data_IF_956329342350
#
_entry.id   IF_956329342350
#
_cell.length_a   1.000
_cell.length_b   1.000
_cell.length_c   1.000
_cell.angle_alpha   90.00
_cell.angle_beta   90.00
_cell.angle_gamma   90.00
#
_symmetry.space_group_name_H-M   'P 1'
#
loop_
_entity.id
_entity.type
_entity.pdbx_description
1 polymer ?
#
# COMPACT_ATOMS: atom_id res chain seq x y z
N UNK A 1 -17.80 82.29 56.22
CA UNK A 1 -17.69 80.84 56.31
C UNK A 1 -18.50 79.68 55.76
N UNK A 2 -18.30 79.04 54.83
CA UNK A 2 -19.01 77.77 54.93
C UNK A 2 -18.31 77.04 53.74
N UNK A 3 -17.65 76.07 54.25
CA UNK A 3 -16.62 74.71 53.64
C UNK A 3 -17.76 74.08 52.77
N UNK A 4 -16.79 73.88 51.55
CA UNK A 4 -16.88 72.64 50.46
C UNK A 4 -17.44 71.58 50.90
N UNK A 5 -18.58 71.37 49.75
CA UNK A 5 -18.30 69.12 49.24
C UNK A 5 -18.30 68.82 47.91
N UNK A 6 -16.73 68.10 47.66
CA UNK A 6 -16.66 67.85 46.82
C UNK A 6 -17.72 66.79 45.83
N UNK A 7 -18.35 66.34 44.46
CA UNK A 7 -18.43 65.43 44.24
C UNK A 7 -17.32 65.01 42.88
N UNK A 8 -16.61 64.25 42.93
CA UNK A 8 -15.76 63.53 41.42
C UNK A 8 -16.38 62.59 41.04
N UNK A 9 -17.20 63.04 39.48
CA UNK A 9 -17.53 62.42 38.26
C UNK A 9 -16.18 61.79 37.72
N UNK A 10 -16.34 60.24 38.07
CA UNK A 10 -15.66 59.35 37.25
C UNK A 10 -15.79 58.91 35.66
N UNK A 11 -15.00 60.08 34.82
CA UNK A 11 -15.84 59.63 33.29
C UNK A 11 -14.91 58.03 33.07
N UNK A 12 -15.54 57.02 32.81
CA UNK A 12 -14.76 55.78 32.01
C UNK A 12 -14.74 56.00 31.10
N UNK A 13 -12.97 55.48 30.61
CA UNK A 13 -12.92 55.44 28.68
C UNK A 13 -13.39 54.19 28.77
N UNK A 14 -14.42 54.14 27.89
CA UNK A 14 -15.40 52.69 27.16
C UNK A 14 -13.97 52.60 25.86
N UNK A 15 -12.57 51.99 25.78
CA UNK A 15 -11.41 51.19 25.25
C UNK A 15 -12.17 49.83 24.26
N UNK A 16 -12.66 50.46 23.22
CA UNK A 16 -13.44 49.81 22.13
C UNK A 16 -12.39 48.93 21.12
N UNK A 17 -12.25 47.74 21.38
CA UNK A 17 -11.09 46.83 20.63
C UNK A 17 -11.30 46.82 19.53
N UNK A 18 -10.43 47.55 18.44
CA UNK A 18 -10.88 47.60 17.05
C UNK A 18 -10.30 46.40 16.29
N UNK A 19 -11.38 45.66 15.82
CA UNK A 19 -11.38 44.82 14.83
C UNK A 19 -10.77 45.16 13.42
N UNK A 20 -9.54 44.61 13.30
CA UNK A 20 -8.75 44.76 11.95
C UNK A 20 -9.32 44.06 11.09
N UNK A 21 -10.56 43.88 10.84
CA UNK A 21 -11.04 43.07 9.46
C UNK A 21 -10.17 43.32 8.11
N UNK A 22 -9.22 42.26 8.51
CA UNK A 22 -8.32 42.08 7.02
C UNK A 22 -9.31 41.71 5.51
N UNK A 23 -9.20 42.32 4.98
CA UNK A 23 -9.73 41.65 3.08
C UNK A 23 -8.86 40.59 3.43
N UNK A 24 -9.45 39.10 3.79
CA UNK A 24 -8.99 38.30 3.04
C UNK A 24 -9.64 38.02 1.47
N UNK A 25 -9.05 38.67 0.39
CA UNK A 25 -9.26 38.15 -0.54
C UNK A 25 -8.96 36.73 -0.78
N UNK A 26 -10.17 35.92 -0.55
CA UNK A 26 -9.77 34.36 -0.88
C UNK A 26 -10.69 34.69 -2.35
N UNK A 27 -9.57 34.94 -3.39
CA UNK A 27 -9.25 34.85 -4.48
C UNK A 27 -9.18 33.10 -4.80
N UNK A 28 -11.16 33.25 -5.53
CA UNK A 28 -11.53 31.39 -5.46
C UNK A 28 -10.01 31.13 -6.82
N UNK A 29 -9.52 30.22 -6.31
CA UNK A 29 -8.80 29.80 -6.82
C UNK A 29 -9.45 28.46 -7.30
N UNK A 30 -9.67 28.85 -9.14
CA UNK A 30 -10.58 27.62 -9.59
C UNK A 30 -9.83 26.56 -9.94
N UNK A 31 -9.95 25.29 -9.31
CA UNK A 31 -8.84 24.30 -9.40
C UNK A 31 -8.58 23.99 -10.82
N UNK A 32 -7.69 24.00 -11.81
CA UNK A 32 -7.81 23.61 -12.78
C UNK A 32 -6.55 22.34 -13.11
N UNK A 33 -7.80 20.77 -12.63
CA UNK A 33 -6.80 19.78 -12.61
C UNK A 33 -6.54 19.13 -14.08
N UNK A 34 -5.24 18.78 -13.89
CA UNK A 34 -4.52 17.89 -14.86
C UNK A 34 -3.96 16.47 -14.88
N UNK A 35 -5.11 15.54 -15.13
CA UNK A 35 -5.22 14.07 -14.60
C UNK A 35 -4.13 13.57 -15.30
N UNK A 36 -3.51 12.95 -14.56
CA UNK A 36 -2.16 11.82 -14.58
C UNK A 36 -2.79 10.60 -15.25
N UNK A 37 -1.90 10.06 -16.15
CA UNK A 37 -2.27 8.95 -16.95
C UNK A 37 -1.33 7.84 -16.36
N UNK A 38 -1.66 6.68 -15.25
CA UNK A 38 -1.28 6.08 -14.57
C UNK A 38 -0.83 4.65 -15.58
N UNK A 39 -0.07 3.67 -14.83
CA UNK A 39 0.13 2.36 -15.48
C UNK A 39 0.13 1.14 -14.89
N UNK A 40 -0.23 -0.05 -15.34
CA UNK A 40 0.15 -1.19 -14.13
C UNK A 40 1.06 -1.95 -15.23
N UNK A 41 1.59 -3.42 -14.57
CA UNK A 41 2.04 -4.19 -15.47
C UNK A 41 2.11 -5.70 -14.17
N UNK A 42 1.74 -6.31 -15.08
CA UNK A 42 1.56 -7.34 -14.43
C UNK A 42 2.55 -8.50 -14.93
N UNK A 43 2.80 -9.32 -13.95
CA UNK A 43 4.23 -10.30 -13.75
C UNK A 43 3.58 -11.43 -13.35
N UNK A 44 3.67 -12.73 -14.31
CA UNK A 44 3.34 -13.88 -14.42
C UNK A 44 4.74 -14.73 -13.34
N UNK A 45 4.38 -15.33 -11.94
CA UNK A 45 5.06 -15.90 -10.96
C UNK A 45 5.44 -17.26 -11.84
N UNK A 46 6.34 -17.89 -11.77
CA UNK A 46 7.13 -18.88 -11.67
C UNK A 46 7.48 -19.78 -11.34
N UNK A 47 7.59 -20.98 -11.25
CA UNK A 47 8.27 -22.24 -10.10
C UNK A 47 9.71 -20.92 -9.98
N UNK A 48 10.08 -21.82 -8.14
CA UNK A 48 11.36 -21.12 -7.64
C UNK A 48 12.64 -22.30 -8.20
N UNK A 49 12.38 -23.27 -8.98
CA UNK A 49 13.23 -23.93 -9.81
C UNK A 49 14.14 -23.56 -10.51
N UNK A 50 12.95 -22.20 -11.14
CA UNK A 50 13.35 -21.64 -13.03
C UNK A 50 14.74 -20.91 -12.62
N UNK A 51 16.12 -20.24 -13.12
CA UNK A 51 16.95 -19.53 -12.38
C UNK A 51 16.51 -18.17 -11.91
N UNK A 52 15.57 -17.96 -12.97
CA UNK A 52 15.21 -16.32 -12.94
C UNK A 52 14.51 -15.96 -11.38
N UNK A 53 14.07 -16.99 -11.06
CA UNK A 53 13.15 -17.03 -9.90
C UNK A 53 14.26 -17.38 -8.21
N UNK A 54 15.15 -18.54 -8.74
CA UNK A 54 15.88 -19.06 -8.00
C UNK A 54 16.16 -18.23 -6.71
N UNK A 55 16.07 -16.71 -6.63
CA UNK A 55 16.89 -16.06 -5.62
C UNK A 55 15.85 -15.58 -4.77
N UNK A 56 14.90 -16.11 -4.83
CA UNK A 56 13.45 -16.16 -4.37
C UNK A 56 13.31 -17.00 -3.32
N UNK A 57 13.74 -18.33 -3.50
CA UNK A 57 13.75 -20.10 -2.98
C UNK A 57 13.73 -19.83 -1.80
N UNK A 58 15.03 -19.65 -1.49
CA UNK A 58 15.52 -19.65 1.11
C UNK A 58 13.81 -18.57 1.37
N UNK A 59 14.37 -19.65 2.06
CA UNK A 59 12.88 -19.53 3.27
C UNK A 59 13.33 -20.26 4.82
N UNK A 60 13.57 -19.05 5.10
CA UNK A 60 13.91 -19.28 7.22
C UNK A 60 12.93 -19.60 8.11
N UNK A 61 13.11 -20.53 8.89
CA UNK A 61 12.17 -21.05 9.72
C UNK A 61 11.42 -19.55 10.99
N UNK A 62 12.15 -18.31 10.58
CA UNK A 62 11.44 -16.87 11.06
C UNK A 62 10.40 -17.00 10.26
N UNK A 63 10.40 -16.70 8.58
CA UNK A 63 9.76 -16.55 8.01
C UNK A 63 8.84 -17.42 7.71
N UNK A 64 8.98 -18.66 8.24
CA UNK A 64 7.93 -19.69 8.38
C UNK A 64 7.03 -19.50 9.69
N UNK A 65 7.56 -19.15 10.29
CA UNK A 65 6.83 -18.80 11.95
C UNK A 65 5.80 -17.33 11.50
N UNK A 66 6.50 -16.25 11.04
CA UNK A 66 5.89 -14.97 10.50
C UNK A 66 4.65 -15.64 9.36
N UNK A 67 4.66 -16.35 8.41
CA UNK A 67 4.07 -16.49 7.38
C UNK A 67 2.54 -17.52 7.92
N UNK A 68 2.80 -18.59 8.61
CA UNK A 68 2.24 -19.43 9.94
C UNK A 68 1.18 -18.45 10.70
N UNK A 69 1.41 -17.23 11.18
CA UNK A 69 0.59 -16.27 12.10
C UNK A 69 0.31 -15.47 11.29
N UNK A 70 -0.03 -15.40 10.16
CA UNK A 70 -0.88 -14.20 8.83
C UNK A 70 -1.66 -15.08 8.88
N UNK A 71 -1.58 -16.41 7.83
CA UNK A 71 -2.82 -17.23 7.73
C UNK A 71 -3.76 -17.40 8.17
N UNK A 72 -3.48 -17.58 9.70
CA UNK A 72 -3.89 -17.95 11.17
C UNK A 72 -5.18 -16.88 11.21
N UNK A 73 -4.66 -15.33 11.31
CA UNK A 73 -5.07 -14.37 11.29
C UNK A 73 -5.99 -14.01 10.74
N UNK A 74 -5.76 -13.94 9.58
CA UNK A 74 -6.23 -13.45 8.67
C UNK A 74 -7.63 -14.88 7.84
N UNK A 75 -7.49 -15.63 8.47
CA UNK A 75 -8.62 -16.51 8.32
C UNK A 75 -9.50 -16.78 9.85
N UNK A 76 -9.07 -15.96 10.89
CA UNK A 76 -9.66 -15.83 11.74
C UNK A 76 -9.71 -17.59 12.95
N UNK A 77 -8.27 -18.39 12.31
CA UNK A 77 -8.30 -19.19 12.82
C UNK A 77 -8.61 -20.64 11.96
N UNK A 78 -9.59 -20.22 11.43
CA UNK A 78 -10.35 -21.59 10.25
C UNK A 78 -9.08 -22.23 9.21
N UNK A 79 -7.91 -21.78 8.59
CA UNK A 79 -7.01 -22.37 8.47
C UNK A 79 -5.61 -22.28 8.95
N UNK A 80 -4.96 -22.99 8.70
CA UNK A 80 -3.19 -23.57 8.81
C UNK A 80 -2.64 -23.74 8.01
N UNK A 81 -1.47 -23.45 8.24
CA UNK A 81 -0.09 -24.25 7.65
C UNK A 81 0.28 -25.03 8.65
N UNK A 82 0.99 -26.18 7.67
CA UNK A 82 1.09 -27.22 7.78
C UNK A 82 2.38 -27.04 9.19
N UNK A 83 3.09 -28.04 10.04
CA UNK A 83 4.24 -27.71 10.76
C UNK A 83 5.49 -28.18 9.54
N UNK A 84 5.47 -28.95 8.38
CA UNK A 84 6.24 -29.10 7.79
C UNK A 84 6.06 -29.16 6.39
N UNK A 85 6.54 -28.91 5.56
CA UNK A 85 6.24 -28.58 3.86
C UNK A 85 5.77 -27.46 3.57
N UNK A 86 6.16 -26.20 3.94
CA UNK A 86 5.30 -25.05 3.73
C UNK A 86 7.00 -24.66 3.28
N UNK A 87 6.79 -24.07 2.16
CA UNK A 87 7.47 -23.57 0.95
C UNK A 87 7.19 -22.60 -0.06
N UNK A 88 8.06 -21.83 -0.75
CA UNK A 88 7.78 -21.02 -1.83
C UNK A 88 7.41 -21.52 -2.90
N UNK A 89 6.14 -21.60 -3.00
CA UNK A 89 5.17 -22.14 -4.15
C UNK A 89 5.34 -21.50 -6.00
N UNK A 90 5.23 -20.25 -5.78
CA UNK A 90 5.63 -19.74 -6.83
C UNK A 90 6.59 -18.04 -6.39
N UNK A 91 7.38 -17.27 -7.76
CA UNK A 91 7.89 -16.34 -7.50
C UNK A 91 7.84 -15.48 -8.65
N UNK A 92 8.09 -13.97 -9.00
CA UNK A 92 8.77 -13.72 -10.01
C UNK A 92 10.22 -13.13 -10.10
N UNK A 93 11.03 -13.26 -11.19
CA UNK A 93 12.38 -12.56 -11.53
C UNK A 93 11.77 -11.26 -10.80
N UNK A 94 13.21 -10.95 -10.62
CA UNK A 94 13.03 -9.23 -10.64
C UNK A 94 12.57 -8.38 -11.13
N UNK A 95 11.72 -7.63 -11.08
CA UNK A 95 10.67 -6.96 -11.82
C UNK A 95 11.08 -5.12 -11.46
N UNK A 96 11.99 -4.85 -12.52
CA UNK A 96 12.63 -3.36 -12.01
C UNK A 96 10.99 -2.48 -11.69
N UNK A 97 11.26 -1.12 -10.86
CA UNK A 97 10.61 -0.03 -11.09
C UNK A 97 11.15 0.98 -11.48
N UNK A 98 10.33 1.81 -12.56
CA UNK A 98 10.97 3.41 -12.66
C UNK A 98 9.72 4.34 -12.02
N UNK A 99 9.07 4.54 -11.49
CA UNK A 99 8.23 5.38 -10.76
C UNK A 99 9.22 5.67 -9.44
N UNK A 100 9.12 7.00 -8.96
CA UNK A 100 10.02 7.03 -7.07
C UNK A 100 8.70 6.48 -6.37
N UNK A 101 7.48 6.17 -7.06
CA UNK A 101 6.10 5.76 -6.28
C UNK A 101 5.51 4.68 -7.12
N UNK A 102 5.23 3.80 -6.35
CA UNK A 102 4.53 2.27 -7.23
C UNK A 102 3.46 2.24 -6.03
N UNK A 103 2.28 1.42 -6.66
CA UNK A 103 1.34 0.56 -5.44
C UNK A 103 1.93 -1.05 -6.33
N UNK A 104 1.95 -2.09 -5.35
CA UNK A 104 2.51 -3.43 -5.32
C UNK A 104 1.71 -4.46 -4.87
N UNK A 105 0.72 -5.45 -5.19
CA UNK A 105 0.32 -6.30 -4.68
C UNK A 105 0.43 -7.64 -5.49
N UNK A 106 0.00 -8.96 -4.92
CA UNK A 106 0.18 -10.05 -5.13
C UNK A 106 -1.22 -10.76 -5.65
N UNK A 107 -1.56 -11.29 -6.60
CA UNK A 107 -3.07 -11.73 -7.06
C UNK A 107 -2.81 -12.99 -7.74
N UNK A 108 -3.79 -14.01 -7.22
CA UNK A 108 -4.26 -15.31 -8.07
C UNK A 108 -5.86 -15.35 -8.38
N UNK A 109 -6.22 -16.16 -9.06
CA UNK A 109 -7.59 -16.67 -9.00
C UNK A 109 -8.09 -16.96 -8.17
N UNK A 110 -10.21 -16.40 -7.38
CA UNK A 110 -10.11 -16.58 -6.49
C UNK A 110 -10.57 -17.55 -6.19
N UNK A 111 -10.41 -17.74 -4.78
CA UNK A 111 -10.79 -19.16 -3.98
C UNK A 111 -9.59 -19.91 -4.14
N UNK A 112 -8.32 -19.84 -4.72
CA UNK A 112 -7.23 -20.95 -4.63
C UNK A 112 -6.14 -20.32 -3.75
N UNK A 113 -5.76 -19.53 -3.44
CA UNK A 113 -4.98 -19.26 -2.10
C UNK A 113 -5.40 -19.26 -0.95
N UNK A 114 -6.07 -20.32 -0.58
CA UNK A 114 -6.52 -20.45 0.96
C UNK A 114 -5.59 -20.96 1.69
N UNK A 115 -4.43 -21.00 1.19
CA UNK A 115 -3.22 -22.10 2.22
C UNK A 115 -1.84 -20.86 1.85
N UNK A 116 -2.17 -19.58 1.41
CA UNK A 116 -0.92 -19.28 0.51
C UNK A 116 -0.93 -17.95 1.23
N UNK A 117 0.19 -17.12 1.59
CA UNK A 117 0.77 -15.98 1.75
C UNK A 117 1.54 -15.23 0.59
N UNK A 118 1.69 -14.02 0.45
CA UNK A 118 2.37 -13.14 0.03
C UNK A 118 3.10 -12.51 0.39
N UNK A 119 4.58 -12.29 -0.20
CA UNK A 119 5.72 -11.56 0.24
C UNK A 119 6.22 -10.91 -0.44
N UNK A 120 6.39 -9.97 -0.43
CA UNK A 120 7.46 -8.59 -1.08
C UNK A 120 8.45 -8.37 -0.23
N UNK A 121 9.97 -8.05 -1.74
CA UNK A 121 11.15 -7.69 -0.77
C UNK A 121 11.19 -6.40 -2.15
N UNK A 122 11.76 -5.26 -1.66
CA UNK A 122 12.18 -4.32 -2.67
C UNK A 122 13.81 -4.46 -2.57
N UNK A 123 14.24 -3.96 -4.05
CA UNK A 123 15.35 -3.42 -3.99
C UNK A 123 16.08 -2.15 -3.62
N UNK A 124 16.60 -1.51 -3.06
CA UNK A 124 17.36 -0.07 -2.36
C UNK A 124 18.80 -0.35 -2.52
N UNK A 125 19.03 0.92 -3.44
CA UNK A 125 20.77 0.76 -3.57
C UNK A 125 21.23 -0.16 -3.54
N UNK A 126 20.75 -1.04 -4.26
CA UNK A 126 21.96 -2.43 -4.72
C UNK A 126 21.46 -3.62 -4.75
N UNK A 127 20.99 -3.08 -2.65
CA UNK A 127 20.69 -4.35 -2.04
C UNK A 127 19.29 -4.52 -1.64
N UNK A 128 18.88 -5.54 -1.62
CA UNK A 128 17.69 -6.47 -1.17
C UNK A 128 17.16 -5.80 0.06
N UNK A 129 16.39 -5.77 0.56
CA UNK A 129 15.42 -5.57 1.77
C UNK A 129 15.12 -7.20 2.27
N UNK A 130 14.93 -7.02 3.41
CA UNK A 130 14.13 -8.32 3.98
C UNK A 130 12.90 -8.52 3.40
N UNK A 131 12.38 -9.77 3.03
CA UNK A 131 11.26 -9.99 2.80
C UNK A 131 10.19 -9.75 3.92
N UNK A 132 9.02 -8.91 3.43
CA UNK A 132 7.77 -8.35 3.76
C UNK A 132 6.66 -9.18 3.77
N UNK A 133 5.45 -9.89 4.81
CA UNK A 133 4.51 -10.44 4.23
C UNK A 133 3.25 -9.19 3.45
N UNK A 134 2.61 -9.53 3.03
CA UNK A 134 1.37 -8.83 2.21
C UNK A 134 0.24 -9.05 3.13
N UNK A 135 -1.02 -8.56 3.63
CA UNK A 135 -1.64 -9.16 4.54
C UNK A 135 -2.91 -9.50 3.25
N UNK A 136 -3.47 -10.83 2.95
CA UNK A 136 -4.54 -10.83 2.58
C UNK A 136 -5.92 -10.79 2.95
N UNK A 137 -7.01 -10.00 2.65
CA UNK A 137 -8.14 -9.59 3.02
C UNK A 137 -9.24 -11.26 1.91
N UNK A 138 -9.52 -11.66 2.55
CA UNK A 138 -10.08 -13.07 1.94
C UNK A 138 -11.53 -12.10 1.15
N UNK A 139 -12.13 -10.80 1.90
CA UNK A 139 -13.64 -10.50 2.10
C UNK A 139 -13.39 -9.12 0.67
N UNK A 140 -12.20 -8.99 -0.22
CA UNK A 140 -12.06 -7.71 -0.34
C UNK A 140 -11.69 -8.21 -1.83
N UNK A 141 -11.62 -7.77 -3.16
CA UNK A 141 -11.52 -8.33 -4.45
C UNK A 141 -12.61 -7.34 -5.33
N UNK A 142 -11.83 -7.05 -6.49
CA UNK A 142 -12.60 -6.57 -7.58
C UNK A 142 -13.94 -7.76 -7.72
N UNK A 143 -14.75 -6.74 -7.85
CA UNK A 143 -16.33 -7.32 -8.07
C UNK A 143 -16.28 -8.21 -9.48
N UNK A 144 -16.86 -9.15 -10.04
CA UNK A 144 -16.69 -9.93 -11.06
C UNK A 144 -17.82 -9.12 -12.13
N UNK A 145 -17.89 -8.84 -12.81
CA UNK A 145 -19.03 -7.97 -14.11
C UNK A 145 -18.75 -6.44 -13.90
N UNK A 146 -18.36 -5.84 -13.09
CA UNK A 146 -18.72 -4.58 -13.05
C UNK A 146 -18.21 -3.63 -13.88
N UNK A 147 -16.96 -3.84 -14.13
CA UNK A 147 -16.00 -3.18 -15.29
C UNK A 147 -15.19 -3.94 -16.69
N UNK A 148 -15.72 -5.46 -16.20
CA UNK A 148 -14.71 -5.31 -17.12
C UNK A 148 -15.39 -7.32 -17.54
N UNK A 149 -16.64 -7.36 -18.87
CA UNK A 149 -16.84 -8.48 -19.35
C UNK A 149 -15.54 -9.60 -19.64
N UNK A 150 -16.00 -10.56 -18.66
CA UNK A 150 -15.26 -11.60 -18.86
C UNK A 150 -13.51 -11.93 -18.31
N UNK A 151 -13.33 -11.30 -17.65
CA UNK A 151 -12.16 -11.54 -16.63
C UNK A 151 -12.67 -12.15 -15.26
N UNK A 152 -12.30 -13.77 -14.86
CA UNK A 152 -12.63 -14.05 -13.90
C UNK A 152 -12.07 -13.27 -12.40
N UNK A 153 -12.85 -13.45 -11.62
CA UNK A 153 -12.54 -12.53 -9.98
C UNK A 153 -10.95 -12.54 -9.90
N UNK A 154 -10.28 -12.36 -9.02
CA UNK A 154 -9.26 -12.68 -8.77
C UNK A 154 -9.61 -11.78 -7.15
N UNK A 155 -8.35 -13.06 -6.63
CA UNK A 155 -8.29 -12.20 -4.90
C UNK A 155 -7.14 -11.75 -5.23
N UNK A 156 -6.55 -11.10 -3.93
CA UNK A 156 -5.02 -10.99 -3.24
C UNK A 156 -4.52 -10.23 -2.40
N UNK A 157 -3.33 -10.12 -2.21
CA UNK A 157 -3.22 -9.21 -0.92
C UNK A 157 -3.85 -7.58 -1.43
N UNK A 158 -3.41 -6.67 -0.08
CA UNK A 158 -3.18 -5.45 -0.04
C UNK A 158 -2.42 -4.89 -0.91
N UNK A 159 -2.39 -3.42 -1.34
CA UNK A 159 -1.93 -2.36 -1.98
C UNK A 159 -0.67 -2.40 -0.88
N UNK A 160 0.58 -2.21 -1.21
CA UNK A 160 2.03 -2.01 -0.51
C UNK A 160 2.68 -1.22 -1.30
N UNK A 161 2.76 0.23 -0.51
CA UNK A 161 3.49 1.23 -1.16
C UNK A 161 4.69 1.18 -1.33
N UNK A 162 5.21 1.15 -2.19
CA UNK A 162 6.82 1.06 -3.15
C UNK A 162 7.79 2.37 -2.95
N UNK A 163 8.62 3.59 -2.20
CA UNK A 163 9.11 4.32 -2.56
C UNK A 163 10.67 4.07 -2.62
N UNK A 164 11.36 4.90 -3.44
CA UNK A 164 12.85 4.77 -3.79
C UNK A 164 13.08 3.69 -4.30
N UNK A 165 13.24 2.97 -4.47
CA UNK A 165 13.17 1.21 -4.82
C UNK A 165 13.13 1.20 -6.29
N UNK A 166 14.48 0.58 -6.64
CA UNK A 166 14.60 -0.20 -7.95
C UNK A 166 13.86 -1.10 -8.49
N UNK A 167 13.81 -1.90 -7.86
CA UNK A 167 13.50 -3.72 -7.75
C UNK A 167 12.78 -3.77 -7.16
N UNK A 168 11.37 -4.74 -7.65
CA UNK A 168 10.80 -5.32 -6.38
C UNK A 168 10.55 -6.97 -6.99
N UNK A 169 10.79 -7.65 -5.85
CA UNK A 169 10.89 -9.34 -6.20
C UNK A 169 9.32 -9.83 -5.16
N UNK A 170 8.16 -10.63 -5.98
CA UNK A 170 7.24 -10.95 -4.93
C UNK A 170 7.40 -12.27 -5.04
N UNK A 171 7.01 -13.38 -4.06
CA UNK A 171 6.76 -14.88 -3.82
C UNK A 171 5.48 -15.32 -3.32
N UNK A 172 4.80 -16.24 -3.29
CA UNK A 172 3.87 -16.81 -2.60
C UNK A 172 4.40 -18.24 -1.86
N UNK A 173 3.94 -18.43 -0.03
CA UNK A 173 4.97 -19.15 0.41
C UNK A 173 3.19 -20.23 0.65
N UNK A 174 3.40 -21.49 0.65
CA UNK A 174 2.15 -22.12 1.54
C UNK A 174 2.25 -23.84 1.36
N UNK A 175 1.72 -24.48 1.64
CA UNK A 175 1.81 -25.96 1.60
C UNK A 175 2.28 -26.53 0.06
N UNK A 176 3.28 -27.18 -0.23
CA UNK A 176 3.16 -28.14 -0.93
C UNK A 176 2.13 -28.70 -1.70
N UNK A 177 1.67 -28.57 -2.92
CA UNK A 177 0.44 -28.94 -3.77
C UNK A 177 -0.99 -28.27 -3.77
N UNK A 178 -0.20 -27.06 -2.72
CA UNK A 178 -1.50 -26.09 -2.81
C UNK A 178 -1.20 -24.62 -3.46
N UNK A 179 -0.88 -24.44 -4.39
CA UNK A 179 -0.25 -23.68 -5.39
C UNK A 179 -1.66 -22.96 -5.32
N UNK A 180 -1.75 -21.60 -5.49
CA UNK A 180 -2.68 -20.67 -6.00
C UNK A 180 -2.73 -20.73 -8.09
N UNK A 181 -4.03 -21.12 -8.08
CA UNK A 181 -4.15 -21.08 -9.67
C UNK A 181 -3.95 -19.84 -10.06
N UNK A 182 -2.61 -19.09 -11.58
CA UNK A 182 -2.29 -17.68 -12.13
C UNK A 182 -1.87 -17.00 -11.06
N UNK A 183 -1.10 -17.24 -10.20
CA UNK A 183 -0.54 -15.89 -9.39
C UNK A 183 0.38 -15.04 -10.43
N UNK A 184 0.07 -13.99 -10.12
CA UNK A 184 0.65 -12.73 -10.69
C UNK A 184 1.25 -11.90 -9.70
N UNK A 185 2.23 -10.83 -9.83
CA UNK A 185 2.95 -9.46 -8.92
C UNK A 185 2.34 -8.60 -10.20
N UNK A 186 1.58 -7.21 -9.39
CA UNK A 186 1.36 -6.07 -10.48
C UNK A 186 2.10 -4.86 -10.16
N UNK A 187 2.65 -4.29 -10.57
CA UNK A 187 3.11 -3.36 -10.16
C UNK A 187 2.27 -2.10 -11.08
N UNK A 188 1.71 -0.96 -9.76
CA UNK A 188 0.88 0.36 -10.64
C UNK A 188 2.11 1.20 -10.00
N UNK A 189 1.86 2.04 -11.50
CA UNK A 189 2.40 3.15 -11.64
C UNK A 189 1.50 4.44 -11.71
N UNK A 190 1.34 5.20 -10.51
CA UNK A 190 0.70 6.12 -10.56
C UNK A 190 0.53 7.35 -11.72
N UNK A 191 1.98 7.29 -12.19
CA UNK A 191 2.62 8.49 -13.21
C UNK A 191 2.96 9.60 -12.27
N UNK A 192 3.58 10.55 -12.84
CA UNK A 192 3.94 12.13 -12.13
C UNK A 192 3.51 12.99 -12.82
N UNK A 193 3.20 14.30 -12.46
CA UNK A 193 2.90 15.51 -12.83
C UNK A 193 4.14 16.81 -12.52
N UNK A 194 3.56 17.82 -12.78
CA UNK A 194 4.68 18.41 -12.74
C UNK A 194 4.11 19.48 -11.20
N UNK A 195 3.08 19.31 -10.60
CA UNK A 195 2.47 19.49 -9.36
C UNK A 195 3.49 18.88 -7.73
N UNK A 196 3.78 17.76 -8.62
CA UNK A 196 5.04 16.61 -7.51
C UNK A 196 6.14 17.29 -7.55
N UNK A 197 6.80 18.38 -8.28
CA UNK A 197 8.06 18.68 -7.93
C UNK A 197 8.06 19.92 -6.83
N UNK A 198 7.28 20.58 -6.53
CA UNK A 198 6.55 21.24 -5.47
C UNK A 198 6.03 21.07 -3.81
N UNK A 199 6.59 19.55 -3.56
CA UNK A 199 5.94 19.10 -2.51
C UNK A 199 7.37 18.55 -2.33
N UNK A 200 7.91 19.20 -1.34
CA UNK A 200 9.37 18.70 -0.53
C UNK A 200 9.88 20.03 0.31
#
# INVERSE_FOLDING_TARGET
>A
MRLRRLTPVLAGVLLTPLFVILPVDISSAKPTPKPVQGAASETVMVDVSRPEAASAAPLSSGEIADVRREVAEDTQGTKTLPDAGVEVLRATAPQAISSKLSAVAVTWAKGTGGKAAAQLRTKKDGNWGAWENLEVDPSVGPDAGKNAKGTPARQGSELYMVTGATEVQGRVIGAAGHEPIDPKLTVIDPGSSDADATVG
#
